data_IF_319326303973
#
_entry.id   IF_319326303973
#
_cell.length_a   1.000
_cell.length_b   1.000
_cell.length_c   1.000
_cell.angle_alpha   90.00
_cell.angle_beta   90.00
_cell.angle_gamma   90.00
#
_symmetry.space_group_name_H-M   'P 1'
#
loop_
_entity.id
_entity.type
_entity.pdbx_description
1 polymer ?
#
# COMPACT_ATOMS: atom_id res chain seq x y z
N UNK A 1 -35.68 -9.34 25.90
CA UNK A 1 -34.66 -9.00 25.03
C UNK A 1 -33.82 -8.86 26.27
N UNK A 2 -32.87 -10.44 26.19
CA UNK A 2 -31.85 -10.43 27.35
C UNK A 2 -30.98 -9.69 27.99
N UNK A 3 -30.42 -9.27 28.40
CA UNK A 3 -29.00 -8.13 28.89
C UNK A 3 -28.26 -8.70 27.97
N UNK A 4 -27.73 -10.29 28.01
CA UNK A 4 -27.06 -10.80 27.21
C UNK A 4 -26.81 -10.57 26.12
N UNK A 5 -27.92 -10.79 25.39
CA UNK A 5 -28.29 -10.16 24.34
C UNK A 5 -27.48 -8.73 23.39
N UNK A 6 -27.46 -8.08 24.44
CA UNK A 6 -27.18 -6.00 24.03
C UNK A 6 -25.78 -6.24 24.38
N UNK A 7 -25.53 -6.70 25.81
CA UNK A 7 -24.00 -7.12 26.06
C UNK A 7 -22.99 -7.87 24.30
N UNK A 8 -23.50 -9.00 23.93
CA UNK A 8 -23.12 -9.45 22.48
C UNK A 8 -23.36 -8.02 21.48
N UNK A 9 -24.41 -7.75 21.61
CA UNK A 9 -24.36 -6.59 20.18
C UNK A 9 -23.27 -5.53 20.22
N UNK A 10 -23.02 -5.27 21.23
CA UNK A 10 -22.17 -3.86 21.60
C UNK A 10 -20.89 -4.54 21.78
N UNK A 11 -20.29 -6.03 22.08
CA UNK A 11 -18.95 -6.16 21.79
C UNK A 11 -18.92 -6.56 20.57
N UNK A 12 -19.41 -7.22 19.58
CA UNK A 12 -19.42 -7.63 18.29
C UNK A 12 -19.26 -5.98 17.41
N UNK A 13 -19.92 -5.34 17.74
CA UNK A 13 -19.55 -3.45 17.07
C UNK A 13 -18.18 -3.09 17.63
N UNK A 14 -18.00 -3.31 18.55
CA UNK A 14 -16.53 -2.86 19.26
C UNK A 14 -15.51 -3.11 18.45
N UNK A 15 -15.68 -4.70 18.65
CA UNK A 15 -14.67 -5.95 17.47
C UNK A 15 -14.50 -5.26 15.86
N UNK A 16 -15.70 -4.98 15.47
CA UNK A 16 -15.58 -4.54 14.37
C UNK A 16 -15.25 -3.33 13.81
N UNK A 17 -15.45 -2.72 14.49
CA UNK A 17 -14.79 -0.95 15.06
C UNK A 17 -13.63 -1.32 15.26
N UNK A 18 -12.91 -2.01 16.11
CA UNK A 18 -11.19 -2.09 15.86
C UNK A 18 -10.65 -2.69 14.67
N UNK A 19 -11.36 -3.67 14.27
CA UNK A 19 -10.56 -4.45 13.09
C UNK A 19 -10.38 -3.29 11.64
N UNK A 20 -11.60 -2.40 11.86
CA UNK A 20 -11.34 -0.89 10.99
C UNK A 20 -10.46 -0.18 10.99
N UNK A 21 -9.41 -0.21 12.67
CA UNK A 21 -8.47 0.86 12.75
C UNK A 21 -6.88 0.29 12.36
N UNK A 22 -7.13 -0.94 11.74
CA UNK A 22 -5.54 -1.35 11.57
C UNK A 22 -5.60 -1.78 9.85
N UNK A 23 -6.62 -1.67 9.52
CA UNK A 23 -6.53 -1.29 7.87
C UNK A 23 -5.83 -0.51 6.97
N UNK A 24 -4.62 0.03 7.78
CA UNK A 24 -3.53 1.22 7.29
C UNK A 24 -2.94 0.18 5.44
N UNK A 25 -3.39 0.07 4.39
CA UNK A 25 -2.67 -0.27 3.51
C UNK A 25 -1.72 -1.77 3.45
N UNK A 26 -2.34 -2.68 3.12
CA UNK A 26 -1.39 -3.48 1.83
C UNK A 26 -2.39 -4.77 1.92
N UNK A 27 -2.85 -5.22 0.52
CA UNK A 27 -2.89 -6.54 -0.07
C UNK A 27 -3.76 -7.46 0.92
N UNK A 28 -5.03 -7.61 0.76
CA UNK A 28 -6.30 -9.09 0.84
C UNK A 28 -6.93 -8.55 -0.05
N UNK A 29 -7.03 -8.53 -1.34
CA UNK A 29 -8.02 -8.60 -2.26
C UNK A 29 -8.03 -10.41 -3.18
N UNK A 30 -7.96 -11.13 -2.31
CA UNK A 30 -7.43 -12.27 -3.24
C UNK A 30 -8.53 -13.55 -2.41
N UNK A 31 -8.95 -13.18 -1.29
CA UNK A 31 -10.20 -14.48 -0.68
C UNK A 31 -11.12 -13.96 -0.43
N UNK A 32 -12.35 -13.30 -1.19
CA UNK A 32 -13.56 -12.79 -0.90
C UNK A 32 -13.95 -13.05 -2.11
N UNK A 33 -13.42 -13.77 -3.49
CA UNK A 33 -13.53 -13.83 -4.74
C UNK A 33 -14.36 -15.49 -4.72
N UNK A 34 -13.56 -16.19 -3.80
CA UNK A 34 -14.20 -16.93 -3.81
C UNK A 34 -15.43 -18.23 -2.98
N UNK A 35 -15.96 -16.75 -2.34
CA UNK A 35 -17.30 -17.24 -1.39
C UNK A 35 -18.46 -17.09 -2.87
N UNK A 36 -18.23 -16.13 -3.91
CA UNK A 36 -19.63 -16.16 -5.05
C UNK A 36 -19.65 -17.51 -6.48
N UNK A 37 -18.81 -18.55 -5.53
CA UNK A 37 -18.53 -19.81 -7.09
C UNK A 37 -19.82 -20.99 -6.86
N UNK A 38 -20.66 -20.94 -5.08
CA UNK A 38 -21.76 -21.86 -5.27
C UNK A 38 -22.69 -21.63 -5.89
N UNK A 39 -23.47 -22.69 -6.07
CA UNK A 39 -24.95 -22.60 -6.75
C UNK A 39 -25.15 -22.08 -8.18
N UNK A 40 -25.26 -23.20 -8.33
CA UNK A 40 -25.67 -23.33 -10.20
C UNK A 40 -26.66 -24.03 -10.02
N UNK A 41 -27.58 -24.30 -10.68
CA UNK A 41 -29.43 -24.75 -11.26
C UNK A 41 -30.48 -24.31 -11.19
N UNK A 42 -30.70 -24.22 -12.48
CA UNK A 42 -32.60 -24.29 -13.00
C UNK A 42 -33.43 -23.01 -12.21
N UNK A 43 -33.93 -22.48 -13.21
CA UNK A 43 -35.44 -21.76 -12.90
C UNK A 43 -35.52 -20.43 -13.74
N UNK A 44 -36.73 -20.33 -14.31
CA UNK A 44 -37.15 -19.59 -14.94
C UNK A 44 -36.41 -17.68 -14.85
N UNK A 45 -35.79 -17.84 -16.93
CA UNK A 45 -35.01 -16.65 -16.59
C UNK A 45 -35.97 -15.39 -16.79
N UNK A 46 -36.92 -15.30 -17.05
CA UNK A 46 -38.03 -13.97 -17.10
C UNK A 46 -37.85 -13.51 -16.27
N UNK A 47 -37.85 -13.82 -14.80
CA UNK A 47 -38.32 -13.10 -13.51
C UNK A 47 -36.71 -12.85 -13.10
N UNK A 48 -35.87 -13.17 -13.09
CA UNK A 48 -34.48 -12.46 -12.21
C UNK A 48 -34.07 -11.19 -12.82
N UNK A 49 -34.49 -11.00 -14.50
CA UNK A 49 -34.19 -9.85 -15.11
C UNK A 49 -34.25 -8.84 -14.78
N UNK A 50 -35.52 -8.60 -13.97
CA UNK A 50 -36.20 -7.00 -13.42
C UNK A 50 -35.18 -6.90 -12.12
N UNK A 51 -35.03 -7.67 -11.36
CA UNK A 51 -34.36 -7.45 -9.92
C UNK A 51 -32.76 -7.18 -10.57
N UNK A 52 -32.43 -8.18 -11.26
CA UNK A 52 -30.66 -7.60 -11.65
C UNK A 52 -30.53 -6.22 -12.16
N UNK A 53 -31.68 -5.64 -12.96
CA UNK A 53 -31.77 -4.20 -13.83
C UNK A 53 -32.16 -3.39 -12.61
N UNK A 54 -33.00 -3.54 -11.31
CA UNK A 54 -33.47 -2.90 -10.08
C UNK A 54 -31.81 -2.54 -9.26
N UNK A 55 -31.37 -3.20 -8.83
CA UNK A 55 -29.76 -3.40 -8.01
C UNK A 55 -28.89 -3.19 -8.76
N UNK A 56 -28.77 -2.83 -10.05
CA UNK A 56 -27.52 -2.14 -10.47
C UNK A 56 -27.84 -0.94 -11.09
N UNK A 57 -29.10 -0.80 -11.39
CA UNK A 57 -29.16 0.60 -11.44
C UNK A 57 -29.13 1.89 -10.83
N UNK A 58 -29.59 0.84 -9.17
CA UNK A 58 -29.31 1.40 -7.79
C UNK A 58 -28.63 1.65 -7.60
N UNK A 59 -27.61 0.30 -7.65
CA UNK A 59 -26.04 0.32 -7.39
C UNK A 59 -25.06 1.63 -8.29
N UNK A 60 -25.54 1.90 -9.57
CA UNK A 60 -25.19 2.82 -10.68
C UNK A 60 -25.15 4.32 -9.97
N UNK A 61 -26.80 4.21 -9.56
CA UNK A 61 -27.03 6.14 -9.15
C UNK A 61 -26.23 6.29 -7.94
N UNK A 62 -26.42 4.91 -7.07
CA UNK A 62 -25.29 5.76 -5.86
C UNK A 62 -24.21 5.62 -5.88
N UNK A 63 -23.59 4.91 -6.45
CA UNK A 63 -22.06 4.64 -7.12
C UNK A 63 -21.66 6.58 -8.05
N UNK A 64 -22.55 6.67 -8.68
CA UNK A 64 -22.65 8.27 -9.77
C UNK A 64 -22.71 9.41 -8.58
N UNK A 65 -23.61 9.19 -7.43
CA UNK A 65 -23.97 10.53 -6.61
C UNK A 65 -22.77 10.46 -6.03
N UNK A 66 -21.89 9.45 -5.52
CA UNK A 66 -20.41 9.47 -4.55
C UNK A 66 -19.58 9.71 -5.48
N UNK A 67 -19.53 9.39 -6.26
CA UNK A 67 -18.45 9.57 -7.81
C UNK A 67 -18.22 11.53 -7.56
N UNK A 68 -19.75 12.18 -7.78
CA UNK A 68 -19.36 13.72 -7.61
C UNK A 68 -18.78 14.17 -6.67
N UNK A 69 -18.80 13.26 -5.15
CA UNK A 69 -18.29 13.87 -4.04
C UNK A 69 -16.37 13.95 -3.50
N UNK A 70 -15.66 13.40 -4.54
CA UNK A 70 -14.69 12.50 -4.45
C UNK A 70 -13.61 13.31 -5.35
N UNK A 71 -13.51 14.38 -5.78
CA UNK A 71 -12.54 14.70 -6.71
C UNK A 71 -11.28 14.43 -5.13
N UNK A 72 -10.60 13.85 -5.36
CA UNK A 72 -9.62 13.87 -4.11
C UNK A 72 -8.49 14.98 -4.42
N UNK A 73 -8.32 15.60 -3.31
CA UNK A 73 -7.38 17.22 -3.82
C UNK A 73 -6.02 16.45 -3.86
N UNK A 74 -5.38 17.39 -4.75
CA UNK A 74 -4.20 17.13 -5.39
C UNK A 74 -3.19 16.96 -3.91
N UNK A 75 -2.58 15.80 -3.57
CA UNK A 75 -2.02 15.45 -2.19
C UNK A 75 -0.89 16.79 -2.01
N UNK A 76 -0.53 16.76 -1.14
CA UNK A 76 0.49 17.72 -1.22
C UNK A 76 1.82 17.18 -1.43
N UNK A 77 2.41 18.21 -2.15
CA UNK A 77 3.71 17.64 -2.69
C UNK A 77 4.87 16.93 -1.76
N UNK A 78 5.67 15.66 -2.06
CA UNK A 78 6.44 15.00 -0.62
C UNK A 78 7.79 16.97 -0.13
N UNK A 79 7.38 16.79 1.06
CA UNK A 79 8.07 17.82 1.45
C UNK A 79 9.40 17.47 1.74
N UNK A 80 10.43 18.18 1.74
CA UNK A 80 11.65 18.61 1.45
C UNK A 80 11.88 17.52 3.13
N UNK A 81 11.68 16.50 3.62
CA UNK A 81 12.00 16.10 4.72
C UNK A 81 13.95 15.90 4.71
N UNK A 82 14.19 17.48 5.41
CA UNK A 82 15.57 17.73 6.21
C UNK A 82 15.28 17.26 7.48
N UNK A 83 15.16 16.80 8.07
CA UNK A 83 15.40 16.44 9.39
C UNK A 83 16.43 15.89 9.30
N UNK A 84 18.13 16.19 10.23
CA UNK A 84 18.93 15.73 9.88
C UNK A 84 19.43 14.55 11.27
N UNK A 85 18.18 14.01 11.74
CA UNK A 85 18.26 13.08 12.63
C UNK A 85 17.56 12.11 12.80
N UNK A 86 16.42 11.74 11.64
CA UNK A 86 15.91 10.62 11.29
C UNK A 86 15.71 10.54 10.03
N UNK A 87 16.79 9.99 9.53
CA UNK A 87 16.79 9.63 8.04
C UNK A 87 16.28 8.24 7.58
N UNK A 88 14.76 8.58 6.72
CA UNK A 88 13.86 7.28 6.43
C UNK A 88 15.11 6.48 5.24
N UNK A 89 15.92 5.20 5.39
CA UNK A 89 16.07 4.76 4.76
C UNK A 89 15.41 3.84 3.88
N UNK A 90 14.19 3.75 3.84
CA UNK A 90 12.98 2.32 3.49
C UNK A 90 13.06 3.44 2.18
N UNK A 91 12.31 4.64 2.44
CA UNK A 91 11.38 5.71 1.64
C UNK A 91 12.79 6.18 0.58
N UNK A 92 14.04 6.53 1.14
CA UNK A 92 15.28 6.95 0.15
C UNK A 92 15.38 5.83 -0.64
N UNK A 93 15.62 4.79 -0.09
CA UNK A 93 15.91 3.62 -0.72
C UNK A 93 15.12 3.23 -2.12
N UNK A 94 13.79 3.16 -1.73
CA UNK A 94 12.95 2.95 -2.77
C UNK A 94 13.01 3.67 -4.01
N UNK A 95 12.77 5.30 -3.93
CA UNK A 95 13.51 6.17 -4.74
C UNK A 95 14.04 5.62 -5.63
N UNK A 96 15.69 5.43 -4.89
CA UNK A 96 16.70 5.10 -5.63
C UNK A 96 16.65 3.77 -6.30
N UNK A 97 16.13 3.27 -5.80
CA UNK A 97 16.21 1.35 -6.24
C UNK A 97 14.86 1.43 -7.89
N UNK A 98 14.28 2.38 -7.78
CA UNK A 98 12.73 2.47 -8.87
C UNK A 98 13.37 1.99 -10.07
N UNK A 99 14.53 2.51 -10.32
CA UNK A 99 14.65 1.99 -11.85
C UNK A 99 15.86 0.86 -11.86
N UNK A 100 16.41 0.61 -10.86
CA UNK A 100 17.25 -0.12 -11.13
C UNK A 100 16.72 -2.25 -11.38
N UNK A 101 16.57 -2.25 -12.96
CA UNK A 101 16.74 -3.63 -12.90
C UNK A 101 16.32 -4.63 -11.86
N UNK A 102 17.08 -4.73 -10.83
CA UNK A 102 17.33 -5.71 -9.94
C UNK A 102 16.46 -5.04 -8.54
N UNK A 103 15.37 -4.28 -8.46
CA UNK A 103 14.94 -2.99 -7.14
C UNK A 103 15.22 -4.14 -5.82
N UNK A 104 14.93 -5.59 -5.78
CA UNK A 104 15.18 -6.27 -4.45
C UNK A 104 16.61 -6.85 -3.88
N UNK A 105 17.72 -6.74 -4.82
CA UNK A 105 18.98 -6.55 -4.53
C UNK A 105 19.35 -5.09 -4.49
N UNK A 106 18.93 -4.16 -5.10
CA UNK A 106 18.99 -2.61 -4.73
C UNK A 106 19.22 -1.58 -3.61
N UNK A 107 17.60 -2.87 -2.87
CA UNK A 107 17.04 -2.41 -1.52
C UNK A 107 18.12 -2.55 -0.66
N UNK A 108 18.27 -3.73 -0.63
CA UNK A 108 19.34 -4.63 -0.29
C UNK A 108 20.59 -3.68 0.40
N UNK A 109 21.61 -3.88 -0.72
CA UNK A 109 22.48 -2.63 -0.76
C UNK A 109 22.28 -1.67 -0.47
N UNK A 110 21.45 -0.33 -0.86
CA UNK A 110 21.14 0.87 -0.44
C UNK A 110 20.72 0.70 1.32
N UNK A 111 20.38 -0.19 1.98
CA UNK A 111 19.76 -0.03 3.26
C UNK A 111 21.03 -0.64 4.26
N UNK A 112 21.48 -1.53 3.68
CA UNK A 112 23.43 -1.42 4.33
C UNK A 112 23.62 -0.51 4.33
N UNK A 113 24.27 0.32 2.81
CA UNK A 113 24.44 1.33 3.09
C UNK A 113 24.23 3.09 3.88
N UNK A 114 22.80 2.95 3.91
CA UNK A 114 22.09 4.55 4.59
C UNK A 114 22.27 3.99 6.19
N UNK A 115 22.09 2.54 6.71
CA UNK A 115 22.16 2.56 8.14
C UNK A 115 24.05 2.65 8.40
N UNK A 116 24.83 2.42 7.55
CA UNK A 116 26.42 2.80 8.01
C UNK A 116 26.42 4.03 7.75
N UNK A 117 26.26 5.11 6.68
CA UNK A 117 26.76 6.29 6.29
C UNK A 117 25.44 7.03 7.05
N UNK A 118 24.30 7.01 6.77
CA UNK A 118 23.35 7.69 7.26
C UNK A 118 23.02 8.84 6.41
N UNK A 119 22.92 8.43 5.12
CA UNK A 119 23.20 8.95 3.74
C UNK A 119 22.38 7.99 2.65
N UNK A 120 21.35 8.50 2.00
CA UNK A 120 21.34 7.60 0.87
C UNK A 120 21.24 9.00 -0.49
N UNK A 121 22.31 8.95 -1.47
CA UNK A 121 22.19 10.34 -2.71
C UNK A 121 21.26 10.47 -3.23
N UNK A 122 20.58 11.49 -3.38
CA UNK A 122 19.41 12.01 -4.68
C UNK A 122 19.48 11.57 -5.83
N UNK A 123 18.36 11.09 -6.38
CA UNK A 123 18.24 10.64 -7.88
C UNK A 123 17.99 8.78 -7.81
N UNK A 124 18.34 8.40 -8.91
CA UNK A 124 18.06 7.36 -9.27
C UNK A 124 19.68 6.40 -10.01
N UNK A 125 20.18 7.08 -10.27
CA UNK A 125 21.68 6.78 -10.52
C UNK A 125 22.75 8.55 -10.33
N UNK A 126 24.03 7.20 -10.26
CA UNK A 126 25.06 8.68 -9.39
C UNK A 126 24.54 9.29 -8.30
N UNK A 127 25.33 10.30 -8.26
CA UNK A 127 25.41 11.61 -7.59
C UNK A 127 26.19 10.82 -6.00
N UNK A 128 26.78 10.21 -6.04
CA UNK A 128 27.29 9.02 -4.85
C UNK A 128 28.27 9.83 -4.07
N UNK A 129 29.16 10.88 -4.63
CA UNK A 129 30.10 11.87 -4.09
C UNK A 129 29.09 12.52 -2.80
N UNK A 130 27.59 12.99 -3.00
CA UNK A 130 26.84 13.49 -2.51
C UNK A 130 26.68 13.24 -0.92
N UNK A 131 26.95 12.03 -0.52
CA UNK A 131 27.45 11.08 0.56
C UNK A 131 28.46 10.69 0.96
N UNK A 132 29.69 11.42 0.09
CA UNK A 132 31.33 11.15 0.70
C UNK A 132 31.46 9.82 0.18
N UNK A 133 32.85 9.92 1.09
CA UNK A 133 33.26 8.46 1.17
C UNK A 133 32.95 7.41 1.66
N UNK A 134 32.22 7.69 2.35
CA UNK A 134 31.69 6.53 3.25
C UNK A 134 30.88 5.58 2.21
N UNK A 135 30.41 6.39 1.11
CA UNK A 135 29.01 5.52 0.39
C UNK A 135 30.05 4.93 -1.00
N UNK A 136 31.04 6.03 -1.29
CA UNK A 136 31.95 5.66 -2.79
C UNK A 136 33.02 4.38 -2.37
N UNK A 137 33.67 4.31 -0.93
CA UNK A 137 34.75 3.46 -0.99
C UNK A 137 34.37 2.10 -0.39
N UNK A 138 32.85 2.15 -0.05
CA UNK A 138 32.19 0.76 0.52
C UNK A 138 32.35 0.16 -0.64
N UNK A 139 32.97 -1.33 -0.89
CA UNK A 139 33.28 -2.20 -1.92
C UNK A 139 32.88 -3.78 -1.63
N UNK A 140 32.68 -4.99 -1.97
CA UNK A 140 32.44 -6.10 -1.77
C UNK A 140 33.86 -6.57 -1.89
N UNK A 141 33.53 -8.08 -1.83
CA UNK A 141 35.19 -8.75 -1.97
C UNK A 141 35.77 -8.87 -3.21
N UNK A 142 34.80 -8.86 -4.46
CA UNK A 142 35.23 -8.53 -5.64
C UNK A 142 35.71 -7.19 -6.28
N UNK A 143 35.90 -6.10 -5.35
CA UNK A 143 36.76 -5.02 -5.36
C UNK A 143 35.84 -4.13 -6.30
N UNK A 144 34.29 -4.61 -6.29
CA UNK A 144 33.53 -3.41 -7.17
C UNK A 144 32.75 -2.71 -5.90
N UNK A 145 32.20 -1.93 -6.50
CA UNK A 145 31.16 -0.96 -5.67
C UNK A 145 29.83 -1.50 -5.39
N UNK A 146 29.80 -1.44 -3.79
CA UNK A 146 28.85 -2.22 -2.55
C UNK A 146 27.15 -1.16 -3.05
N UNK A 147 27.47 -0.25 -2.65
CA UNK A 147 26.41 0.78 -2.86
C UNK A 147 25.83 1.26 -3.75
N UNK A 148 24.51 1.35 -4.70
CA UNK A 148 24.24 1.85 -5.76
C UNK A 148 24.33 3.11 -6.33
#
# INVERSE_FOLDING_TARGET
MDAKLILALIFSLFFISQVSSDFKNNEETSHVSQLLHGFGRGGDRKLMRNLDVDLSTYFKDRLISRALALTPAPAPAPAPSQNPNHLDCGGLCKHRCSLHSRQNLCMRACGTCCVRCKCVPPGTYGNRDICGECYTNMTTHGNKPKCP
#
